data_IF_724717099338
#
_entry.id   IF_724717099338
#
_cell.length_a   1.000
_cell.length_b   1.000
_cell.length_c   1.000
_cell.angle_alpha   90.00
_cell.angle_beta   90.00
_cell.angle_gamma   90.00
#
_symmetry.space_group_name_H-M   'P 1'
#
loop_
_entity.id
_entity.type
_entity.pdbx_description
1 polymer ?
#
# COMPACT_ATOMS: atom_id res chain seq x y z
N UNK A 1 -11.29 -25.52 0.27
CA UNK A 1 -11.77 -25.41 1.71
C UNK A 1 -12.18 -23.58 1.05
N UNK A 2 -13.67 -23.30 0.70
CA UNK A 2 -13.57 -22.08 0.39
C UNK A 2 -14.09 -21.10 1.81
N UNK A 3 -13.25 -20.41 2.22
CA UNK A 3 -13.70 -19.52 3.39
C UNK A 3 -14.90 -18.59 2.59
N UNK A 4 -15.98 -18.18 2.54
CA UNK A 4 -16.86 -17.33 1.98
C UNK A 4 -17.14 -16.35 3.76
N UNK A 5 -16.22 -15.48 3.60
CA UNK A 5 -16.49 -14.20 4.72
C UNK A 5 -17.24 -13.24 3.38
N UNK A 6 -18.55 -13.69 3.60
CA UNK A 6 -19.77 -12.48 2.32
C UNK A 6 -20.85 -12.26 3.77
N UNK A 7 -20.21 -11.27 4.10
CA UNK A 7 -21.24 -10.36 5.03
C UNK A 7 -22.15 -9.90 4.30
N UNK A 8 -22.28 -10.19 2.75
CA UNK A 8 -23.64 -9.70 1.93
C UNK A 8 -23.36 -7.89 1.45
N UNK A 9 -21.64 -7.89 1.78
CA UNK A 9 -21.69 -6.67 0.91
C UNK A 9 -21.03 -6.56 -0.16
N UNK A 10 -21.39 -6.14 -1.28
CA UNK A 10 -21.18 -5.75 -2.16
C UNK A 10 -19.53 -5.12 -2.42
N UNK A 11 -18.83 -5.61 -3.47
CA UNK A 11 -17.27 -5.46 -3.37
C UNK A 11 -16.77 -4.41 -3.06
N UNK A 12 -17.35 -3.22 -3.95
CA UNK A 12 -16.84 -1.77 -3.58
C UNK A 12 -17.05 -1.46 -2.56
N UNK A 13 -18.23 -1.59 -1.81
CA UNK A 13 -18.64 -1.73 -0.50
C UNK A 13 -17.23 -1.83 0.81
N UNK A 14 -17.23 -3.18 0.46
CA UNK A 14 -15.83 -3.40 1.16
C UNK A 14 -14.67 -2.43 1.20
N UNK A 15 -14.56 -2.14 -0.29
CA UNK A 15 -13.22 -1.13 -0.55
C UNK A 15 -13.42 0.26 0.31
N UNK A 16 -14.58 0.65 0.26
CA UNK A 16 -14.75 2.05 0.73
C UNK A 16 -15.04 1.90 2.47
N UNK A 17 -15.15 0.59 2.97
CA UNK A 17 -15.35 0.08 4.25
C UNK A 17 -13.55 0.21 4.87
N UNK A 18 -12.50 -0.23 3.78
CA UNK A 18 -11.49 -0.73 4.32
C UNK A 18 -10.90 0.79 4.35
N UNK A 19 -11.08 1.44 2.90
CA UNK A 19 -10.21 3.07 2.74
C UNK A 19 -10.82 3.90 4.84
N UNK A 20 -12.08 3.79 5.02
CA UNK A 20 -12.86 4.53 5.63
C UNK A 20 -12.28 4.23 7.32
N UNK A 21 -11.95 2.77 7.72
CA UNK A 21 -11.52 2.11 9.14
C UNK A 21 -10.18 2.61 8.76
N UNK A 22 -9.29 2.55 7.61
CA UNK A 22 -7.79 3.29 7.85
C UNK A 22 -7.55 4.48 7.95
N UNK A 23 -8.31 5.16 7.14
CA UNK A 23 -8.62 6.99 7.76
C UNK A 23 -8.39 7.12 9.25
N UNK A 24 -9.56 6.52 9.51
CA UNK A 24 -9.82 6.48 11.34
C UNK A 24 -8.72 5.71 11.98
N UNK A 25 -7.88 4.64 11.67
CA UNK A 25 -6.64 4.50 11.75
C UNK A 25 -5.43 5.08 11.58
N UNK A 26 -5.35 6.29 10.70
CA UNK A 26 -4.24 6.76 10.69
C UNK A 26 -4.59 8.02 11.73
N UNK A 27 -5.71 8.77 11.76
CA UNK A 27 -6.42 9.54 13.07
C UNK A 27 -6.01 9.22 14.17
N UNK A 28 -5.97 8.21 14.26
CA UNK A 28 -5.26 7.79 15.49
C UNK A 28 -4.07 7.60 16.43
N UNK A 29 -3.00 7.37 14.85
CA UNK A 29 -1.42 7.31 15.46
C UNK A 29 -0.83 9.12 15.14
N UNK A 30 -2.18 9.80 15.13
CA UNK A 30 -1.91 11.33 15.41
C UNK A 30 -2.27 12.24 16.44
N UNK A 31 -2.92 11.21 17.27
CA UNK A 31 -3.97 11.56 18.32
C UNK A 31 -3.06 11.07 19.80
N UNK A 32 -1.82 10.17 19.34
CA UNK A 32 -1.22 9.51 20.59
C UNK A 32 -0.08 9.82 20.56
N UNK A 33 0.80 10.24 22.26
CA UNK A 33 1.90 10.52 22.66
C UNK A 33 2.95 10.02 21.49
N UNK A 34 4.34 10.71 21.58
CA UNK A 34 5.95 10.25 20.49
C UNK A 34 5.91 9.01 21.13
N UNK A 35 5.71 8.46 22.30
CA UNK A 35 6.55 7.20 22.69
C UNK A 35 5.69 5.63 22.42
N UNK A 36 4.50 5.97 21.84
CA UNK A 36 3.43 4.83 21.15
C UNK A 36 3.07 5.24 19.73
N UNK A 37 3.73 6.19 19.19
CA UNK A 37 3.77 6.20 17.80
C UNK A 37 4.22 5.37 16.62
N UNK A 38 5.53 4.90 17.09
CA UNK A 38 6.11 3.90 16.43
C UNK A 38 4.58 2.28 16.46
N UNK A 39 4.52 1.93 17.57
CA UNK A 39 3.45 1.06 17.79
C UNK A 39 2.08 1.59 16.89
N UNK A 40 1.72 2.60 16.49
CA UNK A 40 0.59 2.88 15.98
C UNK A 40 0.66 2.92 14.76
N UNK A 41 1.87 3.10 13.89
CA UNK A 41 2.37 2.72 12.64
C UNK A 41 2.51 1.74 12.27
N UNK A 42 3.08 0.81 12.93
CA UNK A 42 2.57 -0.50 12.87
C UNK A 42 1.71 -1.74 12.66
N UNK A 43 0.87 -0.94 13.87
CA UNK A 43 -0.44 -1.41 14.16
C UNK A 43 -1.38 -1.06 12.71
N UNK A 44 -1.08 0.00 12.62
CA UNK A 44 -2.16 0.79 11.26
C UNK A 44 -1.47 0.06 9.92
N UNK A 45 0.14 -0.13 10.02
CA UNK A 45 -0.08 -1.08 8.58
C UNK A 45 0.03 -2.17 8.62
N UNK A 46 -0.32 -3.30 9.78
CA UNK A 46 -0.69 -4.62 9.59
C UNK A 46 -1.99 -4.56 9.36
N UNK A 47 -3.36 -3.56 9.67
CA UNK A 47 -4.15 -3.47 9.74
C UNK A 47 -4.63 -3.21 8.32
N UNK A 48 -3.74 -2.23 7.73
CA UNK A 48 -3.32 -2.32 6.08
C UNK A 48 -3.60 -3.20 5.92
N UNK A 49 -2.90 -4.20 5.64
CA UNK A 49 -2.56 -5.74 5.06
C UNK A 49 -4.08 -6.38 5.31
N UNK A 50 -4.68 -6.82 6.51
CA UNK A 50 -5.50 -7.42 6.82
C UNK A 50 -7.14 -6.62 6.39
N UNK A 51 -6.84 -5.41 6.57
CA UNK A 51 -8.07 -4.80 5.61
C UNK A 51 -7.75 -5.11 3.85
N UNK A 52 -6.52 -4.58 3.34
CA UNK A 52 -6.53 -5.21 1.99
C UNK A 52 -7.00 -6.61 1.62
N UNK A 53 -6.10 -7.37 2.22
CA UNK A 53 -6.76 -8.62 2.09
C UNK A 53 -8.36 -9.07 2.08
N UNK A 54 -9.04 -8.73 2.73
CA UNK A 54 -10.27 -8.83 3.48
C UNK A 54 -11.40 -7.75 2.14
N UNK A 55 -10.80 -6.93 2.06
CA UNK A 55 -11.41 -6.55 0.80
C UNK A 55 -11.32 -7.15 -0.62
N UNK A 56 -10.05 -7.48 -0.81
CA UNK A 56 -9.50 -8.02 -2.22
C UNK A 56 -9.24 -9.68 -2.32
N UNK A 57 -10.03 -10.26 -1.30
CA UNK A 57 -10.02 -11.81 -1.13
C UNK A 57 -10.88 -12.62 -2.66
N UNK A 58 -11.71 -11.89 -2.93
CA UNK A 58 -12.59 -12.71 -3.71
C UNK A 58 -11.87 -12.68 -5.33
N UNK A 59 -11.44 -14.39 -5.71
CA UNK A 59 -11.19 -14.45 -6.90
C UNK A 59 -9.78 -14.76 -6.99
N UNK A 60 -8.54 -14.18 -5.58
CA UNK A 60 -7.59 -13.96 -5.91
C UNK A 60 -6.82 -15.33 -5.44
N UNK A 61 -5.91 -15.68 -6.00
CA UNK A 61 -4.65 -16.85 -5.64
C UNK A 61 -3.14 -16.56 -4.14
N UNK A 62 -3.19 -17.29 -3.65
CA UNK A 62 -2.24 -16.82 -2.14
C UNK A 62 -1.19 -16.01 -2.87
N UNK A 63 -0.56 -16.63 -4.05
CA UNK A 63 0.87 -15.55 -4.39
C UNK A 63 0.13 -14.40 -4.59
N UNK A 64 -1.02 -14.21 -5.77
CA UNK A 64 -1.12 -12.71 -6.36
C UNK A 64 -1.64 -12.41 -4.77
N UNK A 65 -2.05 -12.27 -4.06
CA UNK A 65 -2.93 -11.86 -2.76
C UNK A 65 -1.60 -11.12 -2.04
N UNK A 66 0.31 -11.84 -2.34
CA UNK A 66 0.41 -11.53 -1.63
C UNK A 66 1.42 -9.96 -2.12
N UNK A 67 1.49 -10.27 -3.85
CA UNK A 67 1.60 -9.00 -4.11
C UNK A 67 1.39 -7.58 -4.48
N UNK A 68 -0.29 -8.38 -4.17
CA UNK A 68 -1.34 -7.05 -4.25
C UNK A 68 -1.41 -6.57 -3.10
N UNK A 69 -1.06 -6.58 -2.25
CA UNK A 69 -0.62 -6.13 -0.96
C UNK A 69 0.31 -4.95 -0.62
N UNK A 70 1.58 -5.64 -1.33
CA UNK A 70 2.67 -4.70 -0.93
C UNK A 70 2.60 -3.13 -1.30
N UNK A 71 1.79 -3.18 -1.53
CA UNK A 71 1.75 -0.99 -2.28
C UNK A 71 0.32 -0.82 -1.09
N UNK A 72 -0.29 -1.55 -1.19
CA UNK A 72 -1.32 -0.71 0.25
C UNK A 72 -0.73 -1.02 1.41
N UNK A 73 0.07 -1.30 2.23
CA UNK A 73 0.80 -1.81 3.22
C UNK A 73 1.98 -0.60 3.29
N UNK A 74 3.09 -0.57 1.94
CA UNK A 74 3.63 0.20 1.78
C UNK A 74 3.17 1.58 2.23
N UNK A 75 1.97 1.85 1.18
CA UNK A 75 1.35 3.57 1.01
C UNK A 75 1.07 3.84 2.59
N UNK A 76 0.38 2.98 3.07
CA UNK A 76 -0.15 3.07 4.66
C UNK A 76 1.01 3.32 5.74
N UNK A 77 1.95 2.68 5.54
CA UNK A 77 3.46 2.85 6.16
C UNK A 77 3.88 4.34 5.58
N UNK A 78 4.27 4.81 4.79
CA UNK A 78 4.58 5.97 4.17
C UNK A 78 3.75 7.28 4.56
N UNK A 79 2.63 6.74 4.40
CA UNK A 79 1.79 8.50 5.03
C UNK A 79 1.93 8.39 6.27
N UNK A 80 1.79 7.38 7.46
CA UNK A 80 1.39 7.44 9.04
C UNK A 80 3.12 8.25 9.21
N UNK A 81 4.19 7.44 8.54
CA UNK A 81 5.72 7.91 9.01
C UNK A 81 5.89 9.33 8.12
N UNK A 82 5.24 9.66 7.51
CA UNK A 82 5.86 10.92 6.97
C UNK A 82 4.57 11.95 7.69
N UNK A 83 3.96 11.43 8.12
CA UNK A 83 3.16 12.98 8.79
C UNK A 83 3.74 13.27 9.88
N UNK A 84 4.95 12.69 10.61
CA UNK A 84 5.26 13.29 11.78
C UNK A 84 7.14 14.18 10.95
N UNK A 85 6.99 14.01 9.81
CA UNK A 85 7.92 15.49 9.47
C UNK A 85 7.47 16.94 8.99
N UNK A 86 5.60 16.49 9.09
CA UNK A 86 4.88 17.54 9.09
C UNK A 86 4.41 18.43 10.22
N UNK A 87 4.24 19.79 10.19
CA UNK A 87 4.23 20.42 11.64
C UNK A 87 2.62 20.12 11.87
N UNK A 88 2.55 19.43 13.79
CA UNK A 88 1.84 19.01 13.79
C UNK A 88 0.93 19.94 14.28
N UNK A 89 -0.55 21.00 13.22
CA UNK A 89 -1.42 21.54 13.38
C UNK A 89 -2.61 20.39 13.32
N UNK A 90 -4.19 20.86 13.85
CA UNK A 90 -5.35 20.15 13.53
C UNK A 90 -5.34 20.47 12.00
N UNK A 91 -5.16 21.24 11.87
CA UNK A 91 -5.63 21.82 10.50
C UNK A 91 -4.58 21.26 9.45
N UNK A 92 -3.38 20.06 9.86
CA UNK A 92 -2.59 19.40 9.09
C UNK A 92 -3.37 17.70 8.94
N UNK A 93 -3.72 17.63 9.69
CA UNK A 93 -4.90 16.24 10.62
C UNK A 93 -5.79 15.96 9.38
N UNK A 94 -6.44 16.71 9.48
CA UNK A 94 -7.77 16.43 9.19
C UNK A 94 -8.04 16.15 7.04
N UNK A 95 -7.00 17.20 6.38
CA UNK A 95 -7.00 17.32 4.90
C UNK A 95 -6.16 16.16 4.73
N UNK A 96 -5.07 15.46 5.60
CA UNK A 96 -4.22 14.33 5.60
C UNK A 96 -4.94 12.99 5.22
N UNK A 97 -5.45 13.08 6.63
CA UNK A 97 -6.44 11.95 6.72
C UNK A 97 -7.81 11.48 5.43
N UNK A 98 -8.27 12.93 4.91
CA UNK A 98 -9.24 13.04 3.78
C UNK A 98 -8.22 12.65 2.43
N UNK A 99 -7.21 12.84 2.26
CA UNK A 99 -6.64 12.65 0.93
C UNK A 99 -6.03 11.25 0.92
N UNK A 100 -5.65 10.77 2.30
CA UNK A 100 -5.44 9.39 2.77
C UNK A 100 -6.42 8.43 2.28
N UNK A 101 -7.72 8.75 2.72
CA UNK A 101 -9.11 8.20 2.80
C UNK A 101 -9.12 8.23 0.94
N UNK A 102 -9.21 8.89 0.11
CA UNK A 102 -9.33 8.73 -1.45
C UNK A 102 -8.51 8.05 -2.01
N UNK A 103 -7.51 8.55 -1.36
CA UNK A 103 -6.18 7.58 -2.39
C UNK A 103 -6.39 6.36 -2.00
N UNK A 104 -6.36 5.77 -0.52
CA UNK A 104 -5.89 4.68 -0.53
C UNK A 104 -7.44 3.97 -0.99
N UNK A 105 -8.13 4.34 -1.12
CA UNK A 105 -9.79 3.94 -1.75
C UNK A 105 -9.39 3.41 -2.94
N UNK A 106 -8.50 4.43 -3.85
CA UNK A 106 -8.57 4.69 -5.74
C UNK A 106 -7.29 3.54 -5.33
N UNK A 107 -6.25 3.14 -4.89
CA UNK A 107 -5.08 2.25 -4.73
C UNK A 107 -5.80 0.94 -4.88
N UNK A 108 -6.98 0.83 -3.58
CA UNK A 108 -7.36 -0.66 -3.51
C UNK A 108 -8.32 -0.69 -4.53
N UNK A 109 -9.16 0.48 -5.12
CA UNK A 109 -9.79 0.01 -6.75
C UNK A 109 -8.85 -0.55 -7.61
N UNK A 110 -7.92 0.27 -7.52
CA UNK A 110 -6.89 -0.50 -9.32
C UNK A 110 -5.83 -1.80 -8.20
N UNK A 111 -5.83 -1.71 -7.48
CA UNK A 111 -5.65 -3.95 -7.06
C UNK A 111 -6.53 -4.18 -7.44
N UNK A 112 -8.07 -4.19 -7.15
CA UNK A 112 -9.17 -5.04 -8.00
C UNK A 112 -9.21 -5.13 -9.43
N UNK A 113 -8.91 -4.37 -10.03
CA UNK A 113 -8.97 -3.93 -11.73
C UNK A 113 -7.66 -5.22 -11.60
N UNK A 114 -6.23 -5.18 -11.34
CA UNK A 114 -5.56 -6.07 -11.60
C UNK A 114 -5.90 -7.66 -11.51
N UNK A 115 -6.75 -7.54 -10.28
CA UNK A 115 -7.14 -9.16 -9.70
C UNK A 115 -7.80 -9.50 -11.36
N UNK A 116 -9.02 -8.39 -10.99
CA UNK A 116 -9.82 -9.07 -12.92
C UNK A 116 -8.97 -8.86 -14.13
N UNK A 117 -7.72 -8.12 -14.07
CA UNK A 117 -7.26 -7.77 -15.34
C UNK A 117 -6.31 -9.13 -15.43
N UNK A 118 -6.06 -10.27 -14.37
CA UNK A 118 -5.07 -10.87 -14.55
C UNK A 118 -5.86 -12.37 -15.18
N UNK A 119 -7.67 -12.28 -15.34
CA UNK A 119 -8.18 -13.42 -15.80
C UNK A 119 -8.97 -13.00 -16.84
N UNK A 120 -8.98 -11.95 -17.25
CA UNK A 120 -9.15 -11.39 -18.78
C UNK A 120 -8.96 -9.88 -18.90
N UNK A 121 -8.68 -9.54 -20.19
CA UNK A 121 -8.00 -8.26 -20.53
C UNK A 121 -10.00 -7.50 -20.54
N UNK A 122 -9.04 -6.01 -19.98
CA UNK A 122 -10.36 -5.09 -19.70
C UNK A 122 -9.41 -3.37 -19.79
N UNK A 123 -10.21 -2.53 -20.64
CA UNK A 123 -9.63 -1.35 -21.28
C UNK A 123 -9.47 -0.29 -19.96
N UNK A 124 -10.06 -0.84 -18.64
CA UNK A 124 -9.64 -0.20 -17.14
C UNK A 124 -8.02 -0.40 -16.90
N UNK A 125 -7.44 -1.41 -17.11
CA UNK A 125 -6.49 -1.71 -16.81
C UNK A 125 -5.35 -0.33 -17.31
N UNK A 126 -5.42 -0.30 -18.30
CA UNK A 126 -4.75 1.18 -18.43
C UNK A 126 -4.75 2.17 -17.36
N UNK A 127 -5.84 2.94 -16.91
CA UNK A 127 -6.27 3.83 -15.86
C UNK A 127 -5.42 3.32 -14.65
N UNK A 128 -5.86 1.91 -14.16
CA UNK A 128 -4.85 1.50 -13.03
C UNK A 128 -3.67 1.37 -13.23
N UNK A 129 -3.19 1.03 -13.91
CA UNK A 129 -1.74 0.91 -14.60
C UNK A 129 -0.68 2.05 -13.90
N UNK A 130 -1.53 3.32 -14.54
CA UNK A 130 -0.50 4.32 -14.40
C UNK A 130 -1.38 5.41 -12.92
N UNK A 131 -2.48 5.12 -12.47
CA UNK A 131 -2.77 5.08 -11.14
C UNK A 131 -1.76 4.49 -10.08
N UNK A 132 -1.79 3.20 -10.17
CA UNK A 132 -0.64 2.69 -9.35
C UNK A 132 0.75 2.84 -9.54
N UNK A 133 1.06 2.76 -10.47
CA UNK A 133 2.55 3.62 -11.03
C UNK A 133 2.76 4.86 -10.46
N UNK A 134 1.79 5.77 -10.07
CA UNK A 134 1.91 7.09 -9.73
C UNK A 134 2.20 6.81 -8.35
N UNK A 135 1.41 6.20 -7.69
CA UNK A 135 0.98 6.05 -5.86
C UNK A 135 2.08 4.96 -5.94
N UNK A 136 2.98 4.43 -6.62
CA UNK A 136 4.63 3.91 -6.05
C UNK A 136 5.16 4.88 -6.01
N UNK A 137 5.11 5.64 -7.05
CA UNK A 137 6.23 6.86 -6.73
C UNK A 137 6.00 8.01 -5.71
N UNK A 138 5.12 8.27 -5.61
CA UNK A 138 4.34 8.58 -4.03
C UNK A 138 4.84 8.09 -2.49
N UNK A 139 4.58 6.95 -2.85
CA UNK A 139 5.17 6.01 -1.88
C UNK A 139 6.27 6.18 -1.55
N UNK A 140 7.22 5.70 -2.34
CA UNK A 140 9.14 5.54 -2.24
C UNK A 140 9.37 7.09 -2.35
N UNK A 141 8.56 8.38 -2.84
CA UNK A 141 8.99 9.13 -2.50
C UNK A 141 8.58 9.69 -0.88
N UNK A 142 7.65 9.41 -0.35
CA UNK A 142 7.11 9.51 1.37
C UNK A 142 8.43 8.80 2.03
N UNK A 143 8.66 7.57 1.76
CA UNK A 143 9.40 6.34 2.73
C UNK A 143 10.67 7.17 2.51
N UNK A 144 11.53 7.13 1.52
CA UNK A 144 12.86 7.84 0.99
C UNK A 144 13.32 9.01 2.05
N UNK A 145 11.97 9.94 2.09
CA UNK A 145 12.00 11.06 2.77
C UNK A 145 11.98 10.82 4.54
N UNK A 146 11.31 9.64 4.65
CA UNK A 146 11.39 9.17 6.15
C UNK A 146 12.24 8.69 6.42
N UNK A 147 13.41 8.14 5.93
CA UNK A 147 14.56 7.15 5.91
C UNK A 147 15.63 8.07 6.25
N UNK A 148 16.05 8.87 5.13
CA UNK A 148 16.79 10.18 4.78
C UNK A 148 16.81 11.38 6.07
N UNK A 149 15.84 11.54 6.64
CA UNK A 149 15.38 12.00 8.02
C UNK A 149 16.28 11.39 9.12
N UNK A 150 16.73 10.48 9.17
CA UNK A 150 17.30 9.67 10.37
C UNK A 150 18.72 9.81 10.39
N UNK A 151 19.32 10.60 8.91
CA UNK A 151 20.29 10.99 8.78
C UNK A 151 21.58 9.45 9.31
N UNK A 152 21.36 8.45 8.99
CA UNK A 152 22.36 7.25 9.20
C UNK A 152 23.09 7.13 8.14
N UNK A 153 24.24 6.42 8.43
CA UNK A 153 25.37 5.97 7.91
C UNK A 153 24.91 5.44 6.30
N UNK A 154 25.82 5.68 5.06
CA UNK A 154 25.29 5.97 3.93
C UNK A 154 24.99 4.28 3.84
N UNK A 155 26.40 3.03 3.93
CA UNK A 155 25.58 1.73 3.80
C UNK A 155 24.42 1.18 4.44
N UNK A 156 23.72 1.70 5.78
CA UNK A 156 22.37 1.42 6.41
C UNK A 156 21.76 2.60 5.67
N UNK A 157 21.48 3.41 4.63
CA UNK A 157 20.69 4.16 3.89
C UNK A 157 20.43 3.47 2.90
N UNK A 158 21.69 3.14 2.15
CA UNK A 158 21.78 1.93 0.61
C UNK A 158 21.00 0.65 1.08
N UNK A 159 20.78 0.02 2.42
CA UNK A 159 20.10 -1.49 2.60
C UNK A 159 19.15 -0.94 2.81
N UNK A 160 18.15 0.52 3.36
CA UNK A 160 17.08 0.33 3.51
C UNK A 160 16.18 1.04 2.13
N UNK A 161 16.64 1.92 1.61
CA UNK A 161 16.55 1.72 -0.10
C UNK A 161 16.17 0.60 -0.79
N UNK A 162 17.61 -0.47 -0.76
CA UNK A 162 16.94 -1.55 -1.24
C UNK A 162 15.74 -2.28 -1.13
N UNK A 163 15.65 -2.47 0.70
CA UNK A 163 14.51 -3.11 1.27
C UNK A 163 13.26 -2.16 1.02
N UNK A 164 13.17 -1.42 0.46
CA UNK A 164 11.62 -0.43 0.04
C UNK A 164 11.80 -0.37 -1.27
N UNK A 165 12.92 -0.38 -2.34
CA UNK A 165 12.81 -0.13 -3.64
C UNK A 165 12.46 -1.53 -4.30
N UNK A 166 12.90 -2.76 -3.96
CA UNK A 166 12.58 -4.18 -4.16
C UNK A 166 11.21 -4.59 -4.01
N UNK A 167 10.33 -4.49 -3.04
CA UNK A 167 9.30 -4.97 -2.83
C UNK A 167 8.31 -4.16 -3.82
N UNK A 168 8.68 -2.58 -3.82
CA UNK A 168 8.15 -1.77 -4.71
C UNK A 168 8.15 -1.97 -6.38
N UNK A 169 8.76 -2.20 -6.92
CA UNK A 169 9.55 -2.50 -8.06
C UNK A 169 8.78 -4.06 -8.29
N UNK A 170 9.10 -5.07 -7.53
CA UNK A 170 8.59 -6.37 -7.70
C UNK A 170 6.91 -6.30 -7.70
N UNK A 171 6.19 -5.26 -7.69
CA UNK A 171 4.73 -5.16 -7.43
C UNK A 171 4.44 -3.88 -8.93
N UNK A 172 5.12 -3.65 -9.01
CA UNK A 172 5.53 -3.18 -10.55
C UNK A 172 5.81 -3.59 -11.86
N UNK A 173 6.99 -4.67 -11.62
CA UNK A 173 7.12 -5.88 -12.85
C UNK A 173 6.41 -6.92 -12.68
N UNK A 174 5.65 -7.32 -11.30
CA UNK A 174 4.31 -8.02 -11.83
C UNK A 174 3.10 -7.88 -12.38
N UNK A 175 2.85 -6.45 -12.44
CA UNK A 175 1.81 -6.00 -12.67
C UNK A 175 1.72 -5.89 -13.92
N UNK A 176 2.59 -6.20 -14.95
CA UNK A 176 2.73 -6.13 -16.29
C UNK A 176 2.04 -7.79 -17.03
N UNK A 177 2.24 -8.46 -16.22
CA UNK A 177 2.26 -9.98 -16.74
C UNK A 177 1.03 -10.66 -15.96
N UNK A 178 0.94 -10.24 -14.84
CA UNK A 178 -0.02 -10.77 -13.60
C UNK A 178 -0.19 -12.28 -13.46
N UNK A 179 0.34 -13.08 -14.74
CA UNK A 179 0.03 -14.54 -14.64
C UNK A 179 0.89 -14.85 -13.12
N UNK A 180 2.02 -14.80 -12.57
CA UNK A 180 2.37 -15.27 -11.43
C UNK A 180 3.91 -14.52 -10.96
N UNK A 181 4.53 -15.50 -9.80
CA UNK A 181 6.08 -15.08 -9.85
C UNK A 181 6.95 -15.94 -10.38
N UNK A 182 7.21 -15.48 -11.40
CA UNK A 182 8.29 -16.17 -12.39
C UNK A 182 9.70 -15.83 -12.02
N UNK A 183 10.71 -16.96 -12.17
CA UNK A 183 12.10 -16.40 -11.68
C UNK A 183 12.64 -14.81 -12.54
N UNK A 184 12.05 -14.33 -13.78
CA UNK A 184 12.52 -13.31 -14.28
C UNK A 184 12.04 -12.25 -13.32
N UNK A 185 10.91 -12.36 -13.50
CA UNK A 185 10.03 -10.94 -12.33
C UNK A 185 10.97 -10.64 -11.55
N UNK A 186 11.72 -11.80 -10.66
CA UNK A 186 12.14 -11.51 -9.26
C UNK A 186 13.94 -10.86 -9.99
N UNK A 187 14.35 -11.55 -10.94
CA UNK A 187 15.39 -11.08 -11.50
C UNK A 187 15.36 -9.57 -11.55
N UNK A 188 14.86 -9.32 -12.51
CA UNK A 188 14.45 -7.51 -12.84
C UNK A 188 14.25 -7.21 -12.22
N UNK A 189 13.38 -6.78 -10.93
CA UNK A 189 13.06 -6.59 -9.54
C UNK A 189 14.59 -6.57 -9.32
N UNK A 190 14.98 -7.66 -8.70
CA UNK A 190 16.42 -7.48 -7.97
C UNK A 190 17.67 -6.46 -8.84
N UNK A 191 17.43 -6.50 -10.18
CA UNK A 191 18.40 -5.82 -11.00
C UNK A 191 18.09 -4.50 -11.46
N UNK A 192 16.81 -3.90 -10.58
CA UNK A 192 15.92 -2.60 -10.73
C UNK A 192 16.42 -2.18 -9.26
N UNK A 193 16.58 -2.09 -8.53
CA UNK A 193 15.82 -1.98 -6.64
C UNK A 193 18.02 -1.40 -6.22
#
# INVERSE_FOLDING_TARGET
MKFDLNFGLDKRRKIIAASGILSLGLLSTQLVPFYLTYKFIYGLTFLAYLLSLWALWEGVSKLKAVVLMILPTFFALAVASYYFLLPVRWLTRLPVAAVFAVTFYTLLLSQNVFNVASIRTIPLYRAASTTVFILTLLTSYLLFNVMFSFNMFFVWNGVWVFLISFPLILHVVWSIDMEGLSSLVLVYSLLLS
#
